data_IF_737942179632
#
_entry.id   IF_737942179632
#
_cell.length_a   1.000
_cell.length_b   1.000
_cell.length_c   1.000
_cell.angle_alpha   90.00
_cell.angle_beta   90.00
_cell.angle_gamma   90.00
#
_symmetry.space_group_name_H-M   'P 1'
#
loop_
_entity.id
_entity.type
_entity.pdbx_description
1 polymer ?
#
# COMPACT_ATOMS: atom_id res chain seq x y z
N UNK A 1 -8.06 7.50 -9.76
CA UNK A 1 -7.05 6.06 -10.12
C UNK A 1 -7.95 4.98 -8.85
N UNK A 2 -8.17 3.83 -10.02
CA UNK A 2 -8.89 3.06 -9.11
C UNK A 2 -8.46 1.69 -8.29
N UNK A 3 -8.66 1.47 -7.04
CA UNK A 3 -8.13 1.18 -6.28
C UNK A 3 -8.97 -0.56 -5.68
N UNK A 4 -8.81 -1.79 -5.81
CA UNK A 4 -9.57 -2.93 -5.09
C UNK A 4 -9.09 -3.53 -4.09
N UNK A 5 -9.44 -3.53 -2.70
CA UNK A 5 -9.03 -3.85 -1.77
C UNK A 5 -9.91 -4.96 -1.11
N UNK A 6 -9.94 -5.90 0.19
CA UNK A 6 -10.57 -6.47 0.83
C UNK A 6 -10.74 -6.01 2.30
N UNK A 7 -12.32 -5.75 2.69
CA UNK A 7 -13.09 -5.49 3.49
C UNK A 7 -13.90 -6.27 4.24
N UNK A 8 -13.60 -6.31 5.73
CA UNK A 8 -14.61 -6.94 6.11
C UNK A 8 -16.16 -6.94 6.13
N UNK A 9 -16.93 -7.89 6.20
CA UNK A 9 -18.11 -7.82 5.24
C UNK A 9 -18.91 -7.46 5.73
N UNK A 10 -19.44 -6.25 5.07
CA UNK A 10 -20.78 -5.62 5.74
C UNK A 10 -21.65 -5.69 5.96
N UNK A 11 -22.57 -7.23 4.72
CA UNK A 11 -23.46 -8.03 5.40
C UNK A 11 -23.46 -8.45 6.71
N UNK A 12 -21.80 -9.37 6.73
CA UNK A 12 -21.94 -10.42 8.13
C UNK A 12 -21.53 -9.82 9.04
N UNK A 13 -20.87 -9.04 8.60
CA UNK A 13 -20.08 -8.15 9.79
C UNK A 13 -18.57 -8.90 10.49
N UNK A 14 -18.09 -9.69 9.48
CA UNK A 14 -16.77 -10.63 9.65
C UNK A 14 -17.52 -11.76 10.16
N UNK A 15 -18.50 -12.12 10.57
CA UNK A 15 -19.28 -13.38 11.11
C UNK A 15 -18.96 -14.66 10.20
N UNK A 16 -19.01 -14.08 8.74
CA UNK A 16 -19.11 -15.17 7.44
C UNK A 16 -20.30 -15.56 7.53
N UNK A 17 -21.16 -16.12 7.97
CA UNK A 17 -22.83 -16.63 7.87
C UNK A 17 -23.85 -15.60 8.11
N UNK A 18 -24.90 -15.85 8.20
CA UNK A 18 -26.10 -15.23 9.09
C UNK A 18 -25.84 -15.47 10.32
N UNK A 19 -26.58 -14.45 11.02
CA UNK A 19 -26.94 -14.31 12.42
C UNK A 19 -27.31 -15.52 12.91
N UNK A 20 -26.61 -16.34 13.89
CA UNK A 20 -26.86 -17.42 14.60
C UNK A 20 -27.09 -18.86 14.01
N UNK A 21 -26.51 -18.53 12.63
CA UNK A 21 -26.13 -19.65 11.34
C UNK A 21 -25.89 -20.88 12.22
N UNK A 22 -26.27 -21.95 11.98
CA UNK A 22 -26.19 -23.55 12.45
C UNK A 22 -24.42 -23.22 11.85
N UNK A 23 -23.29 -23.63 12.57
CA UNK A 23 -22.32 -23.33 12.49
C UNK A 23 -22.27 -25.22 12.96
N UNK A 24 -21.38 -26.35 11.95
CA UNK A 24 -20.91 -27.69 12.42
C UNK A 24 -19.84 -27.77 12.80
N UNK A 25 -18.86 -28.58 13.79
CA UNK A 25 -17.68 -28.98 13.89
C UNK A 25 -17.42 -29.28 12.10
N UNK A 26 -15.97 -29.27 12.10
CA UNK A 26 -15.45 -29.63 10.85
C UNK A 26 -15.35 -30.97 10.70
N UNK A 27 -15.45 -32.05 10.27
CA UNK A 27 -15.26 -33.42 9.89
C UNK A 27 -13.68 -33.84 10.11
N UNK A 28 -13.28 -32.79 9.10
CA UNK A 28 -11.68 -33.24 8.83
C UNK A 28 -10.57 -32.74 10.22
N UNK A 29 -10.96 -32.23 10.64
CA UNK A 29 -10.19 -31.91 11.97
C UNK A 29 -10.45 -31.35 13.94
N UNK A 30 -11.69 -32.62 13.68
CA UNK A 30 -12.97 -32.77 14.92
C UNK A 30 -12.47 -31.48 15.97
N UNK A 31 -12.98 -30.17 15.05
CA UNK A 31 -13.20 -29.10 16.14
C UNK A 31 -11.71 -28.42 16.36
N UNK A 32 -10.18 -29.01 16.00
CA UNK A 32 -9.37 -28.44 16.74
C UNK A 32 -8.91 -27.62 15.58
N UNK A 33 -9.27 -27.33 14.06
CA UNK A 33 -8.43 -26.21 13.44
C UNK A 33 -7.39 -26.60 12.83
N UNK A 34 -6.57 -27.37 13.35
CA UNK A 34 -5.05 -27.97 12.56
C UNK A 34 -5.71 -29.12 12.48
N UNK A 35 -4.79 -30.16 10.95
CA UNK A 35 -4.67 -31.43 10.95
C UNK A 35 -3.33 -31.63 11.42
N UNK A 36 -3.35 -33.02 11.47
CA UNK A 36 -1.88 -33.58 11.92
C UNK A 36 -0.79 -34.42 10.73
N UNK A 37 0.04 -34.22 10.18
CA UNK A 37 0.26 -34.93 9.13
C UNK A 37 1.85 -35.44 9.07
N UNK A 38 2.51 -37.16 9.13
CA UNK A 38 3.23 -37.40 9.65
C UNK A 38 4.12 -37.47 7.54
N UNK A 39 5.19 -36.99 7.93
CA UNK A 39 5.75 -37.31 7.14
C UNK A 39 7.41 -37.76 7.00
N UNK A 40 7.53 -38.81 6.14
CA UNK A 40 8.84 -39.68 6.27
C UNK A 40 10.18 -38.68 6.01
N UNK A 41 11.17 -38.13 6.44
CA UNK A 41 12.22 -37.43 6.46
C UNK A 41 13.55 -37.88 6.62
N UNK A 42 14.09 -38.93 5.78
CA UNK A 42 15.18 -39.57 5.95
C UNK A 42 14.81 -41.00 7.07
N UNK A 43 15.24 -41.12 8.21
CA UNK A 43 15.18 -42.06 8.81
C UNK A 43 14.18 -42.05 9.87
N UNK A 44 13.62 -40.71 9.98
CA UNK A 44 12.44 -40.54 10.84
C UNK A 44 10.96 -39.90 10.81
N UNK A 45 10.21 -40.28 11.18
CA UNK A 45 9.09 -39.41 11.04
C UNK A 45 8.64 -38.41 11.39
N UNK A 46 8.53 -37.67 11.24
CA UNK A 46 8.37 -36.44 11.73
C UNK A 46 6.92 -35.66 11.48
N UNK A 47 6.10 -35.52 12.50
CA UNK A 47 4.89 -34.78 13.07
C UNK A 47 4.83 -33.48 12.25
N UNK A 48 4.22 -32.78 11.63
CA UNK A 48 4.01 -31.45 10.87
C UNK A 48 2.15 -30.97 11.58
N UNK A 49 1.97 -30.04 11.96
CA UNK A 49 0.96 -29.41 12.15
C UNK A 49 0.29 -28.64 10.97
N UNK A 50 -0.21 -28.34 10.23
CA UNK A 50 -1.32 -27.67 9.16
C UNK A 50 -2.51 -26.83 9.29
N UNK A 51 -2.66 -26.02 8.99
CA UNK A 51 -3.97 -25.51 9.26
C UNK A 51 -5.05 -26.12 8.29
N UNK A 52 -6.51 -26.65 8.91
CA UNK A 52 -7.44 -27.50 8.09
C UNK A 52 -8.11 -26.57 7.25
N UNK A 53 -7.54 -26.99 5.75
CA UNK A 53 -8.27 -26.69 4.29
C UNK A 53 -9.69 -26.15 4.61
N UNK A 54 -10.39 -27.09 5.17
CA UNK A 54 -11.67 -27.41 4.94
C UNK A 54 -12.50 -25.97 5.95
N UNK A 55 -12.00 -26.23 7.38
CA UNK A 55 -12.50 -25.12 8.33
C UNK A 55 -11.67 -23.44 8.22
N UNK A 56 -10.63 -23.40 7.67
CA UNK A 56 -9.48 -22.64 7.48
C UNK A 56 -8.92 -22.12 9.44
N UNK A 57 -8.97 -22.88 9.60
CA UNK A 57 -8.32 -22.57 11.19
C UNK A 57 -9.45 -22.74 11.84
N UNK A 58 -10.92 -22.22 11.73
CA UNK A 58 -11.84 -21.78 12.61
C UNK A 58 -12.20 -22.79 13.12
N UNK A 59 -11.63 -24.26 13.50
CA UNK A 59 -12.45 -25.72 13.52
C UNK A 59 -13.87 -25.98 13.12
N UNK A 60 -14.50 -24.94 12.63
CA UNK A 60 -15.91 -25.63 12.40
C UNK A 60 -16.27 -25.18 11.00
N UNK A 61 -17.46 -25.34 10.78
CA UNK A 61 -17.84 -25.12 8.76
C UNK A 61 -18.97 -24.10 9.42
N UNK A 62 -18.99 -23.43 8.50
CA UNK A 62 -20.66 -22.87 8.11
C UNK A 62 -21.31 -24.06 7.20
N UNK A 63 -23.12 -24.00 7.58
CA UNK A 63 -23.73 -24.96 6.35
C UNK A 63 -23.89 -24.27 5.04
N UNK A 64 -23.75 -24.68 4.20
CA UNK A 64 -24.10 -24.10 2.73
C UNK A 64 -24.97 -23.14 3.13
N UNK A 65 -26.56 -23.46 2.94
CA UNK A 65 -27.22 -22.13 3.46
C UNK A 65 -27.24 -21.33 4.36
N UNK A 66 -26.54 -21.23 5.18
CA UNK A 66 -26.71 -19.98 5.95
C UNK A 66 -24.90 -19.13 5.90
N UNK A 67 -23.91 -20.10 4.68
CA UNK A 67 -22.86 -19.01 4.50
C UNK A 67 -23.53 -17.52 3.74
N UNK A 68 -22.85 -16.40 4.10
CA UNK A 68 -22.97 -15.00 3.77
C UNK A 68 -23.30 -14.87 1.84
N UNK A 69 -24.21 -14.76 1.15
CA UNK A 69 -24.06 -14.78 -0.14
C UNK A 69 -22.91 -13.43 -0.65
N UNK A 70 -22.50 -12.58 0.05
CA UNK A 70 -21.77 -11.74 -0.26
C UNK A 70 -20.27 -11.86 0.14
N UNK A 71 -19.81 -12.83 1.33
CA UNK A 71 -18.33 -13.30 1.22
C UNK A 71 -18.31 -14.73 1.08
N UNK A 72 -19.42 -15.27 0.78
CA UNK A 72 -19.13 -16.87 0.83
C UNK A 72 -18.63 -17.70 1.57
N UNK A 73 -18.66 -17.09 3.37
CA UNK A 73 -17.89 -17.70 4.45
C UNK A 73 -16.47 -17.12 4.93
N UNK A 74 -16.09 -16.45 3.34
CA UNK A 74 -14.72 -15.81 3.94
C UNK A 74 -14.69 -14.64 4.66
N UNK A 75 -15.28 -13.90 4.74
CA UNK A 75 -15.63 -12.88 6.48
C UNK A 75 -15.26 -11.69 5.55
N UNK A 76 -14.72 -11.76 4.49
CA UNK A 76 -13.98 -10.52 4.06
C UNK A 76 -14.95 -10.21 2.45
N UNK A 77 -14.95 -9.22 1.67
CA UNK A 77 -15.99 -8.57 0.86
C UNK A 77 -15.10 -7.87 0.27
N UNK A 78 -14.66 -7.81 -1.42
CA UNK A 78 -13.93 -7.01 -2.46
C UNK A 78 -14.78 -5.85 -2.15
N UNK A 79 -13.90 -4.71 -1.96
CA UNK A 79 -14.33 -3.27 -2.30
C UNK A 79 -13.83 -2.53 -3.09
N UNK A 80 -14.66 -2.08 -4.49
CA UNK A 80 -13.59 -0.68 -5.20
C UNK A 80 -13.77 0.75 -4.47
N UNK A 81 -12.79 0.99 -4.61
CA UNK A 81 -12.67 2.80 -4.44
C UNK A 81 -11.82 3.06 -5.37
N UNK A 82 -12.39 4.70 -5.60
CA UNK A 82 -11.44 5.90 -6.63
C UNK A 82 -10.77 6.65 -5.32
N UNK A 83 -9.80 6.80 -5.35
CA UNK A 83 -8.61 7.79 -4.51
C UNK A 83 -8.35 8.55 -5.74
N UNK A 84 -8.22 9.60 -4.90
CA UNK A 84 -6.74 11.37 -5.88
C UNK A 84 -6.21 11.20 -4.93
N UNK A 85 -5.13 11.43 -5.85
CA UNK A 85 -3.43 11.20 -4.94
C UNK A 85 -2.76 12.73 -5.88
N UNK A 86 -2.35 13.32 -5.16
CA UNK A 86 -1.65 14.96 -5.28
C UNK A 86 -0.53 14.10 -5.32
N UNK A 87 0.06 14.85 -6.97
CA UNK A 87 1.64 13.95 -6.96
C UNK A 87 2.84 15.29 -6.83
N UNK A 88 3.82 15.81 -5.69
CA UNK A 88 3.73 17.43 -5.90
C UNK A 88 4.76 17.45 -7.21
N UNK A 89 5.02 18.73 -7.45
CA UNK A 89 5.84 18.87 -8.63
C UNK A 89 7.38 18.84 -8.45
N UNK A 90 8.19 18.32 -9.19
CA UNK A 90 9.98 17.73 -8.95
C UNK A 90 9.32 16.14 -8.34
N UNK A 91 8.63 15.52 -8.49
CA UNK A 91 8.71 14.36 -7.45
C UNK A 91 9.68 13.55 -8.36
N UNK A 92 10.35 12.91 -7.63
CA UNK A 92 11.36 11.93 -8.65
C UNK A 92 11.20 10.43 -8.65
N UNK A 93 11.49 9.98 -9.69
CA UNK A 93 11.72 8.00 -9.26
C UNK A 93 11.69 7.50 -8.18
N UNK A 94 10.63 7.03 -7.34
CA UNK A 94 10.57 5.77 -6.39
C UNK A 94 10.27 6.84 -5.62
N UNK A 95 10.00 7.97 -5.30
CA UNK A 95 9.04 8.34 -4.51
C UNK A 95 7.83 7.66 -4.33
N UNK A 96 7.90 7.79 -3.02
CA UNK A 96 6.73 7.05 -2.21
C UNK A 96 5.38 7.97 -1.67
N UNK A 97 4.31 7.19 -2.05
CA UNK A 97 2.57 8.12 -1.35
C UNK A 97 2.32 6.84 -0.83
N UNK A 98 2.15 7.27 0.43
CA UNK A 98 1.53 6.07 1.21
C UNK A 98 -0.26 6.36 1.78
N UNK A 99 -0.87 5.80 1.25
CA UNK A 99 -2.54 6.06 1.61
C UNK A 99 -2.55 5.14 3.20
N UNK A 100 -2.34 6.06 3.72
CA UNK A 100 -2.99 4.99 5.14
C UNK A 100 -4.59 4.35 5.68
N UNK A 101 -4.71 3.22 5.71
CA UNK A 101 -5.40 2.05 6.20
C UNK A 101 -6.11 1.64 4.67
N UNK A 102 -5.52 2.31 3.41
CA UNK A 102 -6.40 2.01 1.94
C UNK A 102 -5.78 0.70 1.75
N UNK A 103 -5.30 -0.44 2.41
CA UNK A 103 -4.91 -1.51 1.79
C UNK A 103 -5.81 -2.63 2.28
N UNK A 104 -5.53 -3.82 2.08
CA UNK A 104 -6.24 -5.35 2.77
C UNK A 104 -6.84 -5.39 4.15
N UNK A 105 -7.75 -5.76 4.56
CA UNK A 105 -8.29 -5.41 5.79
C UNK A 105 -8.46 -7.04 6.07
N UNK A 106 -7.80 -7.75 7.30
CA UNK A 106 -8.39 -9.53 7.69
C UNK A 106 -9.37 -9.64 8.34
N UNK A 107 -9.82 -10.74 8.10
CA UNK A 107 -10.93 -11.05 8.75
C UNK A 107 -11.37 -11.21 10.73
N UNK A 108 -9.94 -11.00 10.87
CA UNK A 108 -9.63 -11.28 12.68
C UNK A 108 -9.04 -9.72 12.91
N UNK A 109 -8.96 -8.70 12.09
CA UNK A 109 -7.77 -7.61 12.26
C UNK A 109 -9.01 -6.61 12.17
N UNK A 110 -8.96 -5.47 13.08
CA UNK A 110 -9.73 -4.33 13.15
C UNK A 110 -9.00 -3.38 11.91
N UNK A 111 -7.54 -3.40 11.96
CA UNK A 111 -6.96 -2.39 10.94
C UNK A 111 -6.93 -2.75 10.04
N UNK A 112 -6.87 -2.22 8.86
CA UNK A 112 -6.63 -2.44 7.62
C UNK A 112 -4.77 -2.05 7.20
N UNK A 113 -4.13 -2.67 6.02
CA UNK A 113 -3.15 -2.23 5.45
C UNK A 113 -2.97 -1.38 4.88
N UNK A 114 -1.86 -0.26 4.56
CA UNK A 114 -1.63 0.41 3.76
C UNK A 114 -1.07 0.64 2.68
N UNK A 115 -1.77 1.58 1.21
CA UNK A 115 -1.32 0.80 0.09
C UNK A 115 0.29 2.01 -0.25
N UNK A 116 1.04 1.26 -0.49
CA UNK A 116 2.49 1.84 -1.07
C UNK A 116 2.58 2.27 -2.43
N UNK A 117 2.31 3.07 -2.96
CA UNK A 117 2.40 4.23 -4.54
C UNK A 117 3.42 4.44 -4.38
N UNK A 118 4.53 3.82 -5.29
CA UNK A 118 5.54 4.23 -5.98
C UNK A 118 5.87 4.77 -7.26
N UNK A 119 5.76 6.29 -7.44
CA UNK A 119 5.76 6.64 -8.73
C UNK A 119 7.25 6.06 -9.61
N UNK A 120 6.61 5.60 -10.94
CA UNK A 120 7.77 5.36 -11.59
C UNK A 120 7.89 6.81 -12.75
N UNK A 121 8.89 7.24 -13.23
CA UNK A 121 9.04 8.27 -14.46
C UNK A 121 8.76 7.03 -15.83
N UNK A 122 7.67 7.77 -16.36
CA UNK A 122 7.73 7.44 -18.05
C UNK A 122 8.83 7.71 -18.92
N UNK A 123 9.43 7.17 -19.56
CA UNK A 123 10.50 6.62 -20.14
C UNK A 123 10.05 8.01 -21.32
N UNK A 124 10.51 9.19 -21.68
CA UNK A 124 10.48 10.27 -22.98
C UNK A 124 11.09 10.39 -23.83
N UNK A 125 10.94 10.65 -25.37
CA UNK A 125 11.61 9.89 -26.50
C UNK A 125 12.81 10.57 -26.51
N UNK A 126 12.67 11.79 -25.98
CA UNK A 126 13.75 12.94 -25.97
C UNK A 126 14.71 13.44 -24.80
N UNK A 127 13.87 13.15 -23.73
CA UNK A 127 14.41 13.76 -22.58
C UNK A 127 14.51 12.54 -21.68
N UNK A 128 15.78 12.44 -21.06
CA UNK A 128 15.94 11.54 -19.61
C UNK A 128 16.34 12.33 -18.75
N UNK A 129 15.45 11.97 -17.71
CA UNK A 129 16.09 12.97 -16.35
C UNK A 129 17.20 12.14 -15.41
N UNK A 130 18.05 13.17 -15.19
CA UNK A 130 19.22 12.60 -14.29
C UNK A 130 19.10 13.04 -12.96
N UNK A 131 18.36 12.58 -11.71
CA UNK A 131 18.38 13.42 -10.63
C UNK A 131 17.26 14.90 -11.01
N UNK A 132 17.90 15.46 -10.62
CA UNK A 132 16.97 16.99 -11.21
C UNK A 132 17.67 17.50 -12.58
N UNK A 133 17.99 17.06 -12.99
CA UNK A 133 18.33 17.47 -14.13
C UNK A 133 17.92 17.04 -15.53
N UNK A 134 17.69 17.34 -16.73
CA UNK A 134 17.30 17.08 -17.47
C UNK A 134 18.09 16.40 -18.99
N UNK A 135 18.49 15.58 -19.43
CA UNK A 135 19.64 15.81 -20.06
C UNK A 135 18.79 14.81 -21.87
N UNK A 136 19.57 15.37 -22.80
CA UNK A 136 19.29 15.21 -24.20
C UNK A 136 20.20 14.92 -25.30
N UNK A 137 20.08 13.91 -26.11
CA UNK A 137 21.16 13.80 -27.06
C UNK A 137 20.90 15.07 -28.39
N UNK A 138 21.37 16.09 -28.82
CA UNK A 138 21.14 16.87 -30.01
C UNK A 138 22.41 16.23 -30.60
N UNK A 139 22.22 15.88 -31.99
CA UNK A 139 23.02 15.99 -33.42
C UNK A 139 23.02 17.33 -33.70
N UNK A 140 24.15 17.84 -33.60
CA UNK A 140 24.75 18.55 -34.46
C UNK A 140 25.93 18.31 -35.44
N UNK A 141 25.53 18.56 -36.68
CA UNK A 141 26.33 18.48 -37.54
C UNK A 141 27.53 19.51 -37.69
N UNK A 142 28.78 18.97 -37.82
CA UNK A 142 29.72 20.04 -37.78
C UNK A 142 30.39 20.09 -38.79
N UNK A 143 30.57 21.10 -39.88
CA UNK A 143 31.09 21.64 -40.94
C UNK A 143 32.84 20.58 -40.63
N UNK A 144 33.54 20.32 -41.37
CA UNK A 144 34.78 19.77 -42.08
C UNK A 144 35.28 20.70 -41.50
N UNK A 145 35.93 22.03 -41.12
CA UNK A 145 36.45 23.13 -40.68
C UNK A 145 36.01 23.90 -39.57
N UNK A 146 36.04 23.80 -38.36
CA UNK A 146 35.56 25.16 -37.33
C UNK A 146 36.36 25.38 -37.07
N UNK A 147 36.16 26.92 -38.05
CA UNK A 147 36.69 28.18 -38.25
C UNK A 147 36.89 29.02 -36.91
N UNK A 148 37.83 29.65 -36.50
CA UNK A 148 37.55 29.66 -34.80
C UNK A 148 36.99 31.25 -34.79
N UNK A 149 35.90 31.53 -35.95
CA UNK A 149 35.08 32.42 -35.68
C UNK A 149 33.83 31.80 -35.61
N UNK A 150 33.77 30.74 -35.94
CA UNK A 150 32.28 30.30 -35.10
C UNK A 150 32.55 29.59 -33.63
N UNK A 151 33.54 29.68 -32.77
CA UNK A 151 33.11 29.62 -30.87
C UNK A 151 32.20 30.34 -30.74
N UNK A 152 32.34 31.56 -30.87
CA UNK A 152 31.00 32.36 -30.35
C UNK A 152 29.91 32.21 -30.72
N UNK A 153 29.47 31.48 -31.86
CA UNK A 153 28.07 31.03 -32.82
C UNK A 153 27.68 29.84 -32.09
N UNK A 154 29.50 29.14 -31.41
CA UNK A 154 28.82 27.91 -31.16
C UNK A 154 27.85 27.88 -29.72
N UNK A 155 28.55 29.08 -28.51
CA UNK A 155 27.86 29.50 -27.36
C UNK A 155 25.94 29.97 -27.32
N UNK A 156 26.30 30.72 -28.92
CA UNK A 156 24.97 30.99 -29.12
C UNK A 156 23.50 29.85 -29.74
N UNK A 157 24.31 28.96 -30.41
CA UNK A 157 23.74 27.48 -30.68
C UNK A 157 23.58 26.72 -29.55
N UNK A 158 24.20 25.94 -28.52
CA UNK A 158 23.87 26.04 -27.49
C UNK A 158 23.46 26.69 -26.16
N UNK A 159 23.45 27.61 -26.17
CA UNK A 159 22.22 28.83 -25.84
C UNK A 159 22.81 29.25 -23.77
N UNK A 160 22.94 29.86 -23.56
CA UNK A 160 22.65 30.44 -22.20
C UNK A 160 21.30 29.20 -21.75
N UNK A 161 21.64 28.77 -20.60
CA UNK A 161 21.08 27.51 -19.96
C UNK A 161 19.45 27.83 -20.15
N UNK A 162 18.93 26.81 -21.25
CA UNK A 162 17.47 27.10 -21.29
C UNK A 162 16.80 26.72 -20.02
N UNK A 163 15.96 27.32 -19.37
CA UNK A 163 15.14 27.30 -18.49
C UNK A 163 13.77 26.90 -18.98
N UNK A 164 13.54 25.20 -19.86
CA UNK A 164 12.53 24.77 -20.43
C UNK A 164 11.50 24.78 -19.27
N UNK A 165 10.46 25.67 -18.90
CA UNK A 165 9.51 25.86 -18.55
C UNK A 165 8.24 25.02 -19.30
N UNK A 166 8.74 23.73 -18.51
CA UNK A 166 7.44 22.60 -19.34
C UNK A 166 5.71 23.06 -18.95
N UNK A 167 5.45 23.88 -19.62
CA UNK A 167 3.64 24.13 -19.08
C UNK A 167 3.27 22.08 -19.14
N UNK A 168 3.14 21.94 -17.78
CA UNK A 168 2.39 20.61 -17.61
C UNK A 168 1.26 20.72 -18.67
N UNK A 169 0.87 19.46 -19.59
CA UNK A 169 -0.43 18.92 -19.94
C UNK A 169 -1.51 19.14 -18.80
N UNK A 170 -2.09 20.31 -19.26
CA UNK A 170 -3.49 20.58 -18.56
C UNK A 170 -4.31 19.60 -19.03
N UNK A 171 -4.26 18.07 -18.37
CA UNK A 171 -5.88 17.29 -18.07
C UNK A 171 -6.76 17.96 -16.57
N UNK A 172 -7.71 19.10 -17.22
CA UNK A 172 -8.20 19.75 -16.48
C UNK A 172 -8.47 19.24 -14.86
N UNK A 173 -7.70 19.61 -14.06
CA UNK A 173 -8.19 19.62 -13.28
C UNK A 173 -8.78 20.99 -12.25
N UNK A 174 -9.68 20.77 -11.94
CA UNK A 174 -10.35 22.11 -11.43
C UNK A 174 -10.18 22.67 -10.25
N UNK A 175 -9.00 23.62 -10.24
CA UNK A 175 -8.48 24.24 -8.62
C UNK A 175 -9.10 25.85 -8.34
N UNK A 176 -10.07 25.39 -7.14
CA UNK A 176 -10.23 26.67 -7.02
C UNK A 176 -9.27 27.20 -6.44
N UNK A 177 -9.56 28.82 -6.56
CA UNK A 177 -8.12 29.50 -6.14
C UNK A 177 -8.24 29.61 -4.80
N UNK A 178 -6.54 29.41 -4.25
CA UNK A 178 -6.59 29.78 -2.25
C UNK A 178 -5.83 30.74 -2.80
N UNK A 179 -6.24 31.56 -1.80
CA UNK A 179 -4.56 33.32 -1.69
C UNK A 179 -3.57 32.54 -0.98
N UNK A 180 -2.87 32.74 -1.25
CA UNK A 180 -1.43 32.15 -0.79
C UNK A 180 -1.16 33.25 0.10
N UNK A 181 -0.59 32.69 1.00
CA UNK A 181 0.90 33.31 1.98
C UNK A 181 1.73 32.51 2.05
N UNK A 182 2.89 33.61 1.51
CA UNK A 182 4.21 33.57 1.10
C UNK A 182 4.81 32.72 2.52
N UNK A 183 5.32 31.20 2.30
CA UNK A 183 6.73 30.74 3.46
C UNK A 183 7.76 30.86 2.84
N UNK A 184 8.30 32.09 3.45
CA UNK A 184 10.01 32.61 3.40
C UNK A 184 10.48 31.31 3.97
N UNK A 185 11.32 30.34 3.22
CA UNK A 185 12.42 29.58 3.85
C UNK A 185 13.30 30.17 4.79
N UNK A 186 13.59 29.21 5.78
CA UNK A 186 14.95 29.00 6.26
C UNK A 186 15.39 27.60 6.15
N UNK A 187 16.40 28.05 5.80
CA UNK A 187 17.53 26.66 5.91
C UNK A 187 18.09 26.93 7.51
N UNK A 188 18.27 25.06 7.37
CA UNK A 188 19.68 24.68 8.45
C UNK A 188 18.89 23.63 9.41
N UNK A 189 19.38 22.64 9.60
CA UNK A 189 19.57 21.97 10.67
C UNK A 189 19.65 20.43 10.38
N UNK A 190 20.55 19.61 10.23
CA UNK A 190 21.43 18.82 11.20
C UNK A 190 20.74 17.43 11.60
N UNK A 191 21.03 16.31 10.48
CA UNK A 191 21.32 14.77 10.77
C UNK A 191 22.43 15.08 12.29
N UNK A 192 21.35 14.91 13.68
CA UNK A 192 22.03 14.70 14.16
C UNK A 192 21.29 13.61 15.76
N UNK A 193 21.96 12.20 16.05
CA UNK A 193 20.61 11.60 17.12
C UNK A 193 21.22 12.00 18.66
N UNK A 194 20.07 11.84 19.37
CA UNK A 194 20.67 11.33 20.70
C UNK A 194 19.52 10.78 21.47
N UNK A 195 19.58 9.39 21.73
CA UNK A 195 18.67 8.55 22.89
C UNK A 195 18.41 9.82 24.24
N UNK A 196 17.00 9.20 24.38
CA UNK A 196 16.31 9.75 25.91
C UNK A 196 17.28 9.75 27.15
N UNK A 197 16.84 10.44 28.31
CA UNK A 197 15.04 9.62 28.70
C UNK A 197 14.79 10.81 29.78
N UNK A 198 13.18 10.19 30.03
CA UNK A 198 13.12 10.66 31.57
C UNK A 198 11.63 11.71 31.34
N UNK A 199 10.49 11.41 31.60
CA UNK A 199 8.81 11.90 31.59
C UNK A 199 8.51 10.75 31.98
N UNK A 200 7.78 10.71 33.62
CA UNK A 200 6.70 10.31 33.89
C UNK A 200 5.51 10.53 33.98
N UNK A 201 4.26 9.99 33.60
CA UNK A 201 3.29 10.33 34.11
C UNK A 201 2.28 9.16 34.32
N UNK A 202 1.85 8.64 35.68
CA UNK A 202 0.47 7.97 35.76
C UNK A 202 -0.49 8.53 35.66
N UNK A 203 -1.51 7.70 35.52
CA UNK A 203 -2.24 6.89 36.24
C UNK A 203 -3.01 6.77 34.68
N UNK A 204 -3.42 5.66 34.65
CA UNK A 204 -5.02 4.50 34.77
C UNK A 204 -6.33 4.99 35.23
N UNK A 205 -6.62 4.96 33.72
CA UNK A 205 -8.08 4.61 33.68
C UNK A 205 -8.42 3.28 32.77
N UNK A 206 -9.42 1.99 33.20
CA UNK A 206 -9.36 0.82 32.85
C UNK A 206 -9.92 0.98 31.50
N UNK A 207 -9.30 0.21 30.47
CA UNK A 207 -10.19 -0.44 29.59
C UNK A 207 -10.63 -1.49 29.70
N UNK A 208 -11.98 -1.58 30.23
CA UNK A 208 -12.24 -3.50 30.00
C UNK A 208 -11.51 -3.67 28.64
N UNK A 209 -10.75 -5.42 28.60
CA UNK A 209 -10.77 -5.88 27.59
C UNK A 209 -12.31 -6.93 27.47
N UNK A 210 -13.13 -6.50 26.38
CA UNK A 210 -14.36 -7.38 25.98
C UNK A 210 -13.89 -8.07 25.61
N UNK A 211 -14.74 -9.01 25.96
CA UNK A 211 -14.54 -10.02 25.85
C UNK A 211 -14.37 -10.53 24.73
N UNK A 212 -12.93 -11.41 24.21
CA UNK A 212 -13.34 -11.90 23.30
C UNK A 212 -13.92 -12.87 22.94
N UNK A 213 -14.95 -12.90 21.66
CA UNK A 213 -15.82 -13.69 21.39
C UNK A 213 -15.35 -14.70 20.98
N UNK A 214 -14.95 -16.27 21.78
CA UNK A 214 -14.57 -17.74 21.66
C UNK A 214 -15.55 -18.14 20.26
N UNK A 215 -14.59 -18.73 19.48
CA UNK A 215 -15.27 -19.11 18.03
C UNK A 215 -16.55 -19.87 18.80
N UNK A 216 -17.63 -19.71 18.03
CA UNK A 216 -19.08 -20.34 18.68
C UNK A 216 -19.17 -22.02 18.63
N UNK A 217 -18.08 -22.43 18.86
CA UNK A 217 -18.07 -24.28 18.59
C UNK A 217 -17.67 -24.41 19.66
N UNK A 218 -17.68 -23.64 20.87
CA UNK A 218 -17.10 -24.53 22.08
C UNK A 218 -18.32 -24.80 23.16
N UNK A 219 -19.41 -24.97 22.92
CA UNK A 219 -20.49 -24.94 23.26
C UNK A 219 -20.86 -26.72 23.24
N UNK A 220 -20.32 -27.61 23.28
CA UNK A 220 -20.91 -28.85 23.77
C UNK A 220 -20.19 -29.45 24.62
#
# INVERSE_FOLDING_TARGET
MHISRKRTCHSCRGRGGREGGATEKCSSCQGSGVKKMYQQLGMGLVEMHGTCQDCQGAGCVLAAADRCSVCEGQRVAVESKIVEVEIEAGAGEGSKIILVGEGDQLPNKDAAGDVHIVLKEKEHKVFRRTGLDLETDVKVDIPERIDPSLCPKLEEILGERMEIVLKGDEEEVNLMPYEGQRVSGDREQRWGGRNTPGGTAQDSEGFEFGESDEPPCRQS
#
